data_IF_451412731250
#
_entry.id   IF_451412731250
#
_cell.length_a   1.000
_cell.length_b   1.000
_cell.length_c   1.000
_cell.angle_alpha   90.00
_cell.angle_beta   90.00
_cell.angle_gamma   90.00
#
_symmetry.space_group_name_H-M   'P 1'
#
loop_
_entity.id
_entity.type
_entity.pdbx_description
1 polymer ?
#
# COMPACT_ATOMS: atom_id res chain seq x y z
N UNK A 1 -3.02 -27.82 13.69
CA UNK A 1 -2.45 -27.57 12.40
C UNK A 1 -0.56 -27.80 12.38
N UNK A 2 -0.08 -29.04 12.48
CA UNK A 2 1.70 -28.57 12.15
C UNK A 2 2.04 -27.81 10.93
N UNK A 3 3.18 -26.90 11.98
CA UNK A 3 3.87 -26.11 10.46
C UNK A 3 5.16 -26.34 10.37
N UNK A 4 5.24 -26.88 9.36
CA UNK A 4 7.19 -26.96 9.12
C UNK A 4 7.71 -25.90 9.29
N UNK A 5 8.84 -26.49 9.76
CA UNK A 5 9.98 -25.28 10.11
C UNK A 5 10.04 -24.02 8.60
N UNK A 6 9.99 -23.10 9.04
CA UNK A 6 9.84 -22.03 8.11
C UNK A 6 10.23 -20.58 8.89
N UNK A 7 10.37 -19.61 7.59
CA UNK A 7 10.62 -18.20 8.10
C UNK A 7 9.81 -17.42 7.11
N UNK A 8 9.82 -16.05 7.29
CA UNK A 8 8.83 -14.84 6.80
C UNK A 8 9.16 -13.47 7.67
N UNK A 9 8.57 -12.28 6.77
CA UNK A 9 8.72 -11.16 7.10
C UNK A 9 7.29 -10.22 7.58
N UNK A 10 7.22 -9.40 8.62
CA UNK A 10 6.24 -9.04 9.10
C UNK A 10 6.56 -7.46 8.28
N UNK A 11 6.19 -7.24 7.54
CA UNK A 11 5.63 -5.84 6.39
C UNK A 11 4.41 -5.54 5.99
N UNK A 12 3.93 -4.36 6.50
CA UNK A 12 2.40 -4.04 5.93
C UNK A 12 2.81 -3.18 4.48
N UNK A 13 1.90 -2.90 3.88
CA UNK A 13 1.94 -2.53 2.56
C UNK A 13 2.18 -1.19 2.35
N UNK A 14 1.47 -0.21 3.56
CA UNK A 14 2.10 1.04 3.27
C UNK A 14 3.22 1.27 3.61
N UNK A 15 4.25 0.71 3.92
CA UNK A 15 5.68 0.56 4.51
C UNK A 15 6.65 0.49 3.34
N UNK A 16 6.21 0.06 2.13
CA UNK A 16 6.67 -0.21 0.61
C UNK A 16 6.75 1.41 0.63
N UNK A 17 8.31 1.50 -0.43
CA UNK A 17 8.55 3.00 -0.99
C UNK A 17 8.00 3.79 -2.07
N UNK A 18 7.42 4.42 -2.40
CA UNK A 18 6.34 4.97 -3.22
C UNK A 18 6.53 6.48 -2.98
N UNK A 19 6.37 7.04 -4.35
CA UNK A 19 6.25 8.04 -4.66
C UNK A 19 4.36 8.99 -4.76
N UNK A 20 3.81 8.47 -4.23
CA UNK A 20 2.16 8.41 -3.84
C UNK A 20 2.09 8.88 -2.30
N UNK A 21 3.26 9.29 -1.64
CA UNK A 21 3.45 8.96 -0.44
C UNK A 21 2.87 7.87 1.01
N UNK A 22 2.41 7.01 0.08
CA UNK A 22 2.10 5.62 1.30
C UNK A 22 2.68 4.79 0.06
N UNK A 23 2.73 3.52 0.24
CA UNK A 23 3.24 2.27 -0.11
C UNK A 23 1.86 2.01 -0.33
N UNK A 24 1.85 0.95 -1.37
CA UNK A 24 0.58 0.54 -2.29
C UNK A 24 0.94 -1.03 -2.93
N UNK A 25 -0.49 -1.88 -3.36
CA UNK A 25 -0.08 -3.16 -4.32
C UNK A 25 0.25 -3.04 -5.58
N UNK A 26 1.30 -1.89 -5.70
CA UNK A 26 1.58 -1.78 -7.29
C UNK A 26 3.32 -2.46 -7.23
N UNK A 27 4.22 -1.99 -7.89
CA UNK A 27 5.34 -2.23 -8.60
C UNK A 27 5.87 -2.82 -7.31
N UNK A 28 6.22 -1.86 -5.88
CA UNK A 28 7.28 -2.66 -5.13
C UNK A 28 6.65 -3.55 -4.20
N UNK A 29 5.22 -3.88 -4.24
CA UNK A 29 4.74 -5.39 -3.89
C UNK A 29 5.00 -6.48 -4.23
N UNK A 30 5.50 -6.06 -5.85
CA UNK A 30 5.48 -7.54 -6.43
C UNK A 30 7.56 -7.49 -6.30
N UNK A 31 8.16 -6.38 -6.26
CA UNK A 31 10.29 -6.18 -5.84
C UNK A 31 9.91 -7.32 -4.36
N UNK A 32 9.10 -6.94 -3.39
CA UNK A 32 9.31 -7.29 -2.68
C UNK A 32 8.66 -8.97 -2.34
N UNK A 33 7.41 -9.38 -3.12
CA UNK A 33 7.67 -11.01 -3.10
C UNK A 33 8.78 -11.59 -3.77
N UNK A 34 9.09 -10.78 -4.76
CA UNK A 34 10.50 -11.95 -5.36
C UNK A 34 11.97 -11.60 -4.29
N UNK A 35 12.05 -10.38 -3.60
CA UNK A 35 13.11 -10.53 -2.36
C UNK A 35 12.57 -11.47 -1.58
N UNK A 36 11.03 -12.03 -1.07
CA UNK A 36 10.62 -13.30 -0.41
C UNK A 36 11.22 -14.33 -0.74
N UNK A 37 11.09 -14.82 -2.19
CA UNK A 37 11.45 -15.72 -2.86
C UNK A 37 12.66 -16.08 -2.85
N UNK A 38 13.39 -15.18 -3.03
CA UNK A 38 15.12 -14.72 -3.43
C UNK A 38 15.81 -15.19 -2.12
N UNK A 39 15.28 -14.71 -0.92
CA UNK A 39 15.80 -15.07 0.92
C UNK A 39 15.12 -15.90 1.17
N UNK A 40 14.44 -17.00 0.01
CA UNK A 40 13.61 -18.37 0.97
C UNK A 40 13.00 -17.86 1.98
N UNK A 41 11.98 -16.62 2.19
CA UNK A 41 10.97 -16.54 2.81
C UNK A 41 9.66 -17.47 2.21
N UNK A 42 8.61 -17.94 3.75
CA UNK A 42 7.70 -18.58 3.10
C UNK A 42 6.65 -17.67 3.79
N UNK A 43 6.55 -17.28 4.66
CA UNK A 43 5.40 -15.86 5.38
C UNK A 43 6.13 -14.45 4.88
N UNK A 44 4.67 -13.79 4.65
CA UNK A 44 4.59 -12.42 4.61
C UNK A 44 3.53 -12.24 5.25
N UNK A 45 3.95 -11.63 6.49
CA UNK A 45 2.88 -11.27 7.45
C UNK A 45 2.27 -9.39 6.85
N UNK A 46 1.09 -9.44 7.50
CA UNK A 46 0.67 -7.78 7.31
C UNK A 46 -0.42 -7.45 8.48
N UNK A 47 -0.50 -6.14 8.96
CA UNK A 47 -1.23 -5.74 9.67
C UNK A 47 -2.63 -5.87 8.69
N UNK A 48 -3.85 -5.36 9.30
CA UNK A 48 -5.25 -5.56 8.84
C UNK A 48 -5.57 -4.71 7.92
N UNK A 49 -5.82 -5.10 7.00
CA UNK A 49 -6.01 -4.45 5.80
C UNK A 49 -7.29 -3.54 5.55
N UNK A 50 -8.02 -3.12 6.37
CA UNK A 50 -8.71 -2.50 6.60
C UNK A 50 -9.14 -1.04 6.27
N UNK A 51 -10.00 -0.23 5.89
CA UNK A 51 -10.21 0.80 5.74
C UNK A 51 -10.13 1.80 7.42
N UNK A 52 -8.50 2.83 7.15
CA UNK A 52 -8.74 2.81 8.58
C UNK A 52 -9.44 4.34 9.02
N UNK A 53 -9.64 4.18 10.02
CA UNK A 53 -10.65 5.76 10.52
C UNK A 53 -10.06 6.79 11.88
N UNK A 54 -10.21 7.68 12.54
CA UNK A 54 -9.06 8.19 13.01
C UNK A 54 -7.87 8.19 13.47
N UNK A 55 -6.61 8.66 13.25
CA UNK A 55 -5.41 8.06 13.87
C UNK A 55 -5.08 7.11 12.91
N UNK A 56 -5.67 7.01 12.04
CA UNK A 56 -4.75 5.91 10.80
C UNK A 56 -4.34 4.80 11.42
N UNK A 57 -5.08 3.92 12.22
CA UNK A 57 -4.45 2.30 13.45
C UNK A 57 -5.15 1.65 11.95
N UNK A 58 -4.42 0.78 11.82
CA UNK A 58 -5.09 -0.69 10.78
C UNK A 58 -5.94 -1.15 11.91
N UNK A 59 -5.91 -1.40 13.42
CA UNK A 59 -6.95 -1.98 14.08
C UNK A 59 -8.62 -1.29 14.38
N UNK A 60 -8.57 0.28 13.82
CA UNK A 60 -9.70 0.80 13.86
C UNK A 60 -10.20 1.41 12.81
N UNK A 61 -10.67 0.06 11.96
CA UNK A 61 -11.26 -0.32 10.95
C UNK A 61 -12.91 0.47 10.94
N UNK A 62 -13.41 1.07 10.09
CA UNK A 62 -15.06 1.61 9.24
C UNK A 62 -15.55 0.34 9.34
N UNK A 63 -15.13 -1.08 8.71
CA UNK A 63 -15.35 -1.80 8.28
C UNK A 63 -14.26 -3.49 8.55
N UNK A 64 -14.94 -4.80 9.01
CA UNK A 64 -14.27 -5.92 8.80
C UNK A 64 -14.06 -6.61 7.97
N UNK A 65 -14.72 -5.72 6.27
CA UNK A 65 -14.37 -6.78 5.26
C UNK A 65 -14.48 -6.01 4.31
N UNK A 66 -14.11 -4.45 4.22
CA UNK A 66 -13.74 -3.70 3.22
C UNK A 66 -12.05 -4.19 3.45
N UNK A 67 -11.25 -3.40 1.89
CA UNK A 67 -9.89 -3.34 1.74
C UNK A 67 -9.91 -1.75 2.42
N UNK A 68 -8.36 -1.27 2.38
CA UNK A 68 -7.99 0.31 2.73
C UNK A 68 -7.50 0.92 1.10
N UNK A 69 -8.58 1.47 0.51
CA UNK A 69 -8.16 2.02 -0.55
C UNK A 69 -7.14 2.98 -0.76
N UNK A 70 -6.67 3.51 -0.14
CA UNK A 70 -5.03 3.86 0.40
C UNK A 70 -3.97 2.85 -0.55
N UNK A 71 -4.29 1.17 -0.43
CA UNK A 71 -3.41 0.45 -1.04
C UNK A 71 -3.69 0.27 -2.69
N UNK A 72 -4.25 1.14 -2.98
CA UNK A 72 -4.72 1.14 -5.06
C UNK A 72 -3.78 1.52 -5.38
N UNK A 73 -2.80 1.06 -5.91
CA UNK A 73 -1.67 1.43 -6.88
C UNK A 73 -2.00 2.44 -7.89
N UNK A 74 -1.48 4.39 -8.10
CA UNK A 74 -2.19 4.83 -8.95
C UNK A 74 -1.54 4.78 -10.45
N UNK A 75 -0.21 3.90 -10.36
CA UNK A 75 0.45 3.25 -11.38
C UNK A 75 -0.63 1.82 -12.51
N UNK A 76 -1.19 1.43 -11.45
CA UNK A 76 -1.94 0.02 -11.99
C UNK A 76 -2.99 0.85 -12.41
N UNK A 77 -3.48 1.76 -12.17
CA UNK A 77 -4.74 2.52 -12.53
C UNK A 77 -4.29 3.11 -14.07
N UNK A 78 -3.11 3.78 -14.22
CA UNK A 78 -2.85 4.29 -15.32
C UNK A 78 -2.34 3.53 -16.30
N UNK A 79 -2.25 1.88 -16.09
CA UNK A 79 -1.84 1.23 -16.95
C UNK A 79 -3.21 0.44 -17.66
N UNK A 80 -3.96 0.67 -16.70
CA UNK A 80 -5.02 0.33 -16.93
C UNK A 80 -6.20 1.08 -17.65
N UNK A 81 -5.73 2.15 -17.60
CA UNK A 81 -6.42 3.35 -18.47
C UNK A 81 -7.73 3.96 -17.58
N UNK A 82 -7.43 4.29 -16.92
CA UNK A 82 -8.26 4.34 -15.60
C UNK A 82 -7.81 5.79 -15.21
N UNK A 83 -6.47 5.88 -14.89
CA UNK A 83 -6.16 7.37 -14.96
C UNK A 83 -5.19 7.96 -16.47
N UNK A 84 -4.99 8.83 -16.35
CA UNK A 84 -3.83 9.79 -17.09
C UNK A 84 -2.78 10.07 -16.97
N UNK A 85 -1.86 10.13 -17.65
CA UNK A 85 -0.32 10.73 -17.28
C UNK A 85 -0.44 12.16 -16.44
N UNK A 86 -1.59 12.66 -16.83
CA UNK A 86 -1.78 14.79 -15.96
C UNK A 86 -2.18 14.37 -15.15
N UNK A 87 -3.31 12.94 -14.40
CA UNK A 87 -3.23 13.39 -13.22
C UNK A 87 -1.99 12.60 -12.29
N UNK A 88 -1.24 12.08 -12.85
CA UNK A 88 0.00 12.49 -11.91
C UNK A 88 1.56 12.49 -12.18
N UNK A 89 0.85 14.41 -12.85
CA UNK A 89 2.35 14.97 -13.28
C UNK A 89 2.00 16.25 -12.12
N UNK A 90 1.41 16.58 -11.89
CA UNK A 90 1.64 17.44 -10.06
C UNK A 90 1.58 17.00 -8.78
N UNK A 91 1.88 16.01 -8.66
CA UNK A 91 2.46 15.53 -7.13
C UNK A 91 3.32 16.05 -6.39
N UNK A 92 3.17 16.45 -5.28
CA UNK A 92 3.91 16.83 -4.37
C UNK A 92 5.16 15.80 -4.03
N UNK A 93 6.70 16.05 -3.35
CA UNK A 93 7.30 15.35 -3.38
C UNK A 93 7.10 15.29 -1.59
N UNK A 94 6.61 13.69 -1.74
CA UNK A 94 6.46 13.15 -0.18
C UNK A 94 7.46 12.73 0.58
N UNK A 95 7.49 12.93 2.14
CA UNK A 95 8.93 12.25 2.67
C UNK A 95 9.12 11.13 2.23
N UNK A 96 10.00 10.15 2.19
CA UNK A 96 10.37 8.83 2.04
C UNK A 96 10.29 8.54 3.36
N UNK A 97 10.63 8.29 4.59
CA UNK A 97 10.62 8.00 5.75
C UNK A 97 9.44 7.52 6.66
N UNK A 98 8.53 8.19 6.12
CA UNK A 98 6.75 7.96 7.19
C UNK A 98 5.48 8.51 5.79
N UNK A 99 4.84 8.17 6.48
CA UNK A 99 3.80 8.00 5.63
C UNK A 99 3.02 9.41 6.59
N UNK A 100 3.01 10.82 5.63
CA UNK A 100 2.07 12.00 6.23
C UNK A 100 0.30 11.40 5.75
N UNK A 101 -0.51 11.24 6.33
CA UNK A 101 -1.66 10.83 6.08
C UNK A 101 -2.40 12.21 6.16
N UNK A 102 -1.89 13.18 6.41
CA UNK A 102 -2.44 14.48 6.05
C UNK A 102 -2.72 15.25 4.86
N UNK A 103 -1.95 14.69 4.39
CA UNK A 103 -0.84 15.16 2.74
C UNK A 103 -1.53 13.57 1.73
N UNK A 104 -1.73 12.70 2.55
CA UNK A 104 -1.49 11.47 1.45
C UNK A 104 -2.99 11.33 1.15
N UNK A 105 -3.75 11.27 1.96
CA UNK A 105 -5.33 11.05 2.06
C UNK A 105 -6.13 11.89 1.03
N UNK A 106 -6.21 13.13 1.04
CA UNK A 106 -6.62 13.77 0.30
C UNK A 106 -6.04 13.70 -1.41
N UNK A 107 -4.93 13.47 -1.78
CA UNK A 107 -4.40 13.36 -3.11
C UNK A 107 -5.05 12.18 -3.51
N UNK A 108 -4.97 10.62 -2.82
CA UNK A 108 -5.58 9.41 -3.08
C UNK A 108 -6.91 9.64 -3.37
N UNK A 109 -6.98 10.17 -2.35
CA UNK A 109 -9.19 10.09 -2.31
C UNK A 109 -9.71 10.63 -3.69
N UNK A 110 -8.78 12.31 -4.41
CA UNK A 110 -9.12 12.69 -5.63
C UNK A 110 -8.79 11.90 -6.69
N UNK A 111 -7.44 11.04 -6.61
CA UNK A 111 -7.14 10.05 -7.93
C UNK A 111 -8.03 8.81 -7.72
N UNK A 112 -8.40 8.46 -7.14
CA UNK A 112 -9.94 7.11 -6.91
C UNK A 112 -11.30 7.23 -7.46
N UNK A 113 -11.63 8.90 -7.46
CA UNK A 113 -13.05 9.37 -7.60
C UNK A 113 -13.29 10.11 -9.09
N UNK A 114 -11.96 9.67 -9.59
CA UNK A 114 -12.31 10.16 -11.19
C UNK A 114 -13.09 9.10 -11.74
#
# INVERSE_FOLDING_TARGET
>A
MPFPRSSGILLHPSSFPSRFGIGDLGLEAYRFIDFLKNSGQQYWQVLPLGPTGYGNSPYMCYSAMAGNYFLISPEKLLEEGFLITSDLADLPDFPQDKVDFNEVIPIKVNLLIK
#
